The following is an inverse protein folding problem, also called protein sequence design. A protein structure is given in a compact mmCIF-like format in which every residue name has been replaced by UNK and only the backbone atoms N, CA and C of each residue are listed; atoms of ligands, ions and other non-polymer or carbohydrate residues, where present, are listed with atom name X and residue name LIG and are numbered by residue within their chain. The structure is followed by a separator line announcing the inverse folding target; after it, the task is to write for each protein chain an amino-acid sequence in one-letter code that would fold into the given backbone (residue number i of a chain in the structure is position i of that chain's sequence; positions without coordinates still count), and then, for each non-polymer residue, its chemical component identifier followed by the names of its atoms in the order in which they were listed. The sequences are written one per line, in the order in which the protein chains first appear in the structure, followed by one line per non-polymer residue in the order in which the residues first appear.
data_IF_565928428830
#
_entry.id   IF_565928428830
#
_cell.length_a   1.000
_cell.length_b   1.000
_cell.length_c   1.000
_cell.angle_alpha   90.00
_cell.angle_beta   90.00
_cell.angle_gamma   90.00
#
_symmetry.space_group_name_H-M   'P 1'
#
loop_
_entity.id
_entity.type
_entity.pdbx_description
1 polymer ?
#
# COMPACT_ATOMS: atom_id res chain seq x y z
N UNK A 1 11.77 -17.08 -8.93
CA UNK A 1 11.52 -15.52 -8.68
C UNK A 1 10.47 -15.36 -7.68
N UNK A 2 10.20 -14.81 -7.18
CA UNK A 2 9.22 -14.57 -5.50
C UNK A 2 8.13 -14.19 -6.07
N UNK A 3 7.21 -14.16 -5.14
CA UNK A 3 5.65 -13.59 -5.39
C UNK A 3 5.85 -11.86 -5.57
N UNK A 4 6.85 -11.41 -4.80
CA UNK A 4 6.92 -10.21 -4.25
C UNK A 4 7.72 -9.28 -5.41
N UNK A 5 8.63 -10.37 -6.05
CA UNK A 5 8.90 -9.48 -7.26
C UNK A 5 8.15 -9.57 -8.89
N UNK A 6 7.61 -10.47 -8.84
CA UNK A 6 6.38 -10.66 -9.93
C UNK A 6 5.30 -9.26 -9.67
N UNK A 7 5.26 -9.35 -8.38
CA UNK A 7 4.10 -8.15 -8.23
C UNK A 7 4.86 -6.98 -7.95
N UNK A 8 5.65 -6.47 -7.83
CA UNK A 8 6.97 -5.34 -8.39
C UNK A 8 6.85 -4.89 -9.69
N UNK A 9 6.68 -5.91 -10.22
CA UNK A 9 6.61 -5.73 -12.10
C UNK A 9 5.40 -5.85 -12.38
N UNK A 10 4.41 -5.97 -11.49
CA UNK A 10 2.34 -5.90 -12.01
C UNK A 10 2.76 -4.07 -11.57
N UNK A 11 2.79 -3.88 -10.41
CA UNK A 11 2.78 -2.62 -9.50
C UNK A 11 3.16 -1.54 -10.66
N UNK A 12 4.73 -1.88 -11.43
CA UNK A 12 5.24 -1.13 -12.53
C UNK A 12 4.65 -0.78 -13.81
N UNK A 13 3.45 -1.70 -14.06
CA UNK A 13 3.04 -1.70 -15.21
C UNK A 13 1.22 -1.72 -14.85
N UNK A 14 1.29 -0.86 -13.70
CA UNK A 14 -0.06 -0.21 -13.47
C UNK A 14 -1.51 -1.21 -13.41
N UNK A 15 -0.73 -3.02 -13.31
CA UNK A 15 -1.56 -3.82 -12.90
C UNK A 15 -2.03 -4.21 -11.63
N UNK A 16 -2.53 -3.28 -11.04
CA UNK A 16 -2.54 -3.35 -9.54
C UNK A 16 -3.21 -3.94 -9.01
N UNK A 17 -4.37 -5.12 -9.54
CA UNK A 17 -4.86 -6.14 -9.11
C UNK A 17 -4.21 -7.00 -8.78
N UNK A 18 -3.33 -7.56 -9.57
CA UNK A 18 -2.65 -8.38 -9.70
C UNK A 18 -1.34 -8.04 -8.62
N UNK A 19 -0.73 -7.05 -8.96
CA UNK A 19 0.43 -6.94 -7.34
C UNK A 19 -0.32 -7.16 -6.45
N UNK A 20 -1.08 -6.52 -5.84
CA UNK A 20 -1.92 -6.48 -4.49
C UNK A 20 -2.12 -7.96 -4.45
N UNK A 21 -2.73 -8.60 -5.24
CA UNK A 21 -3.25 -10.18 -4.98
C UNK A 21 -1.38 -11.08 -4.38
N UNK A 22 -0.78 -10.24 -5.53
CA UNK A 22 0.67 -11.21 -5.58
C UNK A 22 1.71 -10.87 -4.04
N UNK A 23 1.22 -9.38 -3.30
CA UNK A 23 1.56 -9.13 -2.57
C UNK A 23 1.50 -9.76 -1.15
N UNK A 24 -0.04 -9.59 -1.34
CA UNK A 24 -1.19 -10.32 0.07
C UNK A 24 -0.89 -11.95 0.10
N UNK A 25 -0.52 -13.01 -0.92
CA UNK A 25 -0.03 -13.85 -0.76
C UNK A 25 0.96 -14.34 -0.38
N UNK A 26 2.38 -13.17 -0.76
CA UNK A 26 3.48 -13.36 -0.27
C UNK A 26 3.65 -12.88 1.05
N UNK A 27 2.97 -12.19 1.70
CA UNK A 27 2.83 -11.36 2.98
C UNK A 27 2.04 -13.12 3.74
N UNK A 28 1.07 -13.76 3.45
CA UNK A 28 0.44 -14.65 3.87
C UNK A 28 1.70 -15.72 4.33
N UNK A 29 2.61 -16.37 2.79
CA UNK A 29 3.46 -17.12 3.43
C UNK A 29 4.73 -16.87 4.16
N UNK A 30 5.30 -15.83 4.09
CA UNK A 30 6.27 -15.32 5.20
C UNK A 30 5.74 -15.20 6.31
N UNK A 31 4.19 -14.69 6.45
CA UNK A 31 3.62 -15.06 7.87
C UNK A 31 3.63 -16.53 8.66
N UNK A 32 3.53 -16.76 7.83
CA UNK A 32 3.34 -18.69 8.15
C UNK A 32 4.96 -19.28 8.39
N UNK A 33 6.01 -18.61 7.85
CA UNK A 33 7.25 -19.55 7.79
C UNK A 33 7.95 -18.28 8.98
N UNK A 34 7.91 -17.25 8.92
CA UNK A 34 9.25 -16.61 10.04
C UNK A 34 8.15 -15.89 10.85
N UNK A 35 9.01 -15.62 11.95
CA UNK A 35 8.40 -14.58 13.24
C UNK A 35 7.89 -12.89 12.47
N UNK A 36 6.54 -12.93 13.49
CA UNK A 36 6.19 -11.42 12.62
C UNK A 36 6.98 -10.01 12.39
N UNK A 37 8.46 -10.19 13.17
CA UNK A 37 9.64 -9.05 12.98
C UNK A 37 10.45 -9.54 11.43
N UNK A 38 10.06 -10.39 11.20
CA UNK A 38 10.66 -10.80 10.28
C UNK A 38 11.24 -10.21 8.75
N UNK A 39 12.02 -9.51 8.51
CA UNK A 39 12.63 -8.15 7.35
C UNK A 39 11.70 -8.64 6.10
N UNK A 40 11.49 -9.88 5.79
CA UNK A 40 10.43 -10.25 4.75
C UNK A 40 9.48 -9.81 4.79
N UNK A 41 8.69 -9.99 6.05
CA UNK A 41 7.42 -9.51 6.18
C UNK A 41 7.32 -7.70 6.16
N UNK A 42 7.99 -7.08 6.70
CA UNK A 42 8.30 -6.28 6.75
C UNK A 42 8.28 -4.83 5.36
N UNK A 43 9.25 -5.75 4.25
CA UNK A 43 9.55 -5.79 2.91
C UNK A 43 8.15 -5.71 2.02
N UNK A 44 7.68 -6.85 2.34
CA UNK A 44 6.56 -7.12 1.62
C UNK A 44 5.03 -5.92 1.82
N UNK A 45 5.35 -5.56 3.66
CA UNK A 45 4.27 -4.70 3.65
C UNK A 45 4.48 -3.47 3.07
N UNK A 46 5.61 -3.09 3.16
CA UNK A 46 5.70 -1.31 2.63
C UNK A 46 5.44 -1.63 1.12
N UNK A 47 6.03 -2.46 0.16
CA UNK A 47 5.89 -2.44 -1.15
C UNK A 47 4.11 -2.67 -1.55
N UNK A 48 3.48 -3.70 -0.70
CA UNK A 48 2.18 -3.38 -0.91
C UNK A 48 1.46 -2.15 -0.53
N UNK A 49 1.89 -1.53 0.46
CA UNK A 49 1.05 -0.09 0.76
C UNK A 49 2.07 0.97 -0.64
N UNK A 50 2.96 1.24 -0.65
CA UNK A 50 3.40 1.70 -2.31
C UNK A 50 2.93 1.37 -3.52
N UNK A 51 2.05 0.03 -3.40
CA UNK A 51 1.23 -0.47 -4.35
C UNK A 51 -0.23 0.25 -4.48
N UNK A 52 -0.44 0.20 -3.10
CA UNK A 52 -1.87 0.92 -2.91
C UNK A 52 -1.40 2.62 -2.81
N UNK A 53 -0.68 3.31 -2.56
CA UNK A 53 -0.62 4.51 -2.87
C UNK A 53 -0.26 4.97 -4.09
N UNK A 54 0.35 4.01 -5.07
CA UNK A 54 0.14 4.43 -6.76
C UNK A 54 -1.58 4.14 -7.43
N UNK A 55 -2.07 3.08 -6.67
CA UNK A 55 -4.08 2.74 -7.45
C UNK A 55 -4.59 4.08 -7.01
N UNK A 56 -3.92 4.61 -5.68
CA UNK A 56 -4.92 5.56 -5.17
C UNK A 56 -4.72 7.02 -5.70
N UNK A 57 -3.28 7.20 -6.18
CA UNK A 57 -2.73 8.50 -7.08
C UNK A 57 -3.84 7.85 -8.22
N UNK A 58 -3.83 6.98 -9.32
CA UNK A 58 -4.26 6.78 -10.37
C UNK A 58 -5.59 7.18 -10.37
N UNK A 59 -6.89 7.03 -8.97
CA UNK A 59 -7.90 7.23 -8.95
C UNK A 59 -8.28 8.62 -8.83
N UNK A 60 -7.32 9.23 -8.08
CA UNK A 60 -7.09 10.91 -8.25
C UNK A 60 -6.90 11.20 -9.66
N UNK A 61 -5.89 10.73 -10.60
CA UNK A 61 -5.67 11.32 -11.75
C UNK A 61 -6.99 11.44 -12.51
N UNK A 62 -7.19 9.98 -13.03
CA UNK A 62 -8.03 9.08 -14.36
C UNK A 62 -9.53 9.13 -13.71
N UNK A 63 -9.91 8.87 -12.66
CA UNK A 63 -11.15 8.77 -13.01
C UNK A 63 -12.03 9.83 -11.61
N UNK A 64 -10.96 11.28 -11.08
CA UNK A 64 -11.32 12.04 -9.99
C UNK A 64 -11.79 11.24 -8.69
N UNK A 65 -12.00 9.79 -8.81
CA UNK A 65 -12.55 9.06 -7.70
C UNK A 65 -12.10 9.55 -6.36
N UNK A 66 -12.00 10.37 -6.01
CA UNK A 66 -11.79 11.15 -4.50
C UNK A 66 -11.97 9.83 -3.45
N UNK A 67 -13.40 9.45 -3.61
CA UNK A 67 -13.77 8.28 -2.36
C UNK A 67 -12.80 6.93 -2.23
N UNK A 68 -12.89 6.28 -3.63
CA UNK A 68 -12.19 5.03 -3.40
C UNK A 68 -10.43 5.74 -3.58
N UNK A 69 -10.07 6.53 -3.51
CA UNK A 69 -8.49 7.05 -3.04
C UNK A 69 -8.64 7.08 -1.97
N UNK A 70 -9.94 7.93 -1.36
CA UNK A 70 -9.41 7.76 0.66
C UNK A 70 -9.37 6.69 1.05
N UNK A 71 -10.16 5.58 0.63
CA UNK A 71 -10.80 4.16 1.12
C UNK A 71 -9.13 3.43 0.69
N UNK A 72 -8.72 3.58 -0.16
CA UNK A 72 -7.43 3.02 0.08
C UNK A 72 -6.27 3.34 0.45
N UNK A 73 -5.84 4.71 0.90
CA UNK A 73 -4.79 5.99 1.43
C UNK A 73 -4.98 5.28 3.08
N UNK A 74 -6.25 4.80 3.53
CA UNK A 74 -6.89 4.32 4.68
C UNK A 74 -6.01 3.13 4.99
N UNK A 75 -6.16 2.43 4.15
CA UNK A 75 -4.83 1.16 3.88
C UNK A 75 -4.25 1.39 4.13
N UNK A 76 -3.51 2.27 3.50
CA UNK A 76 -1.89 2.40 3.76
C UNK A 76 -1.85 3.09 4.50
N UNK A 77 -2.48 3.82 5.66
CA UNK A 77 -2.00 4.25 6.55
C UNK A 77 -1.95 3.15 7.61
N UNK A 78 -2.78 2.46 7.63
CA UNK A 78 -3.00 0.93 8.80
C UNK A 78 -2.03 -0.09 8.05
N UNK A 79 -1.34 -0.33 7.33
CA UNK A 79 -0.20 -1.04 6.81
C UNK A 79 1.10 -0.38 7.66
N UNK A 80 0.99 0.82 7.50
CA UNK A 80 2.15 1.69 7.99
C UNK A 80 2.21 1.60 9.41
N UNK A 81 1.19 2.24 9.85
CA UNK A 81 0.88 1.81 11.62
C UNK A 81 1.54 0.72 11.99
N UNK A 82 1.40 -0.11 11.46
CA UNK A 82 1.68 -1.70 11.95
C UNK A 82 3.40 -1.89 11.67
N UNK A 83 3.87 -0.48 11.03
CA UNK A 83 5.21 -1.33 10.47
C UNK A 83 6.26 -0.29 10.95
N UNK A 84 6.13 0.91 10.92
CA UNK A 84 6.56 1.91 11.23
C UNK A 84 6.12 2.90 12.36
N UNK A 85 7.28 4.07 12.93
CA UNK A 85 6.38 4.75 13.97
C UNK A 85 5.66 5.37 13.43
N UNK A 86 5.13 6.72 14.26
CA UNK A 86 4.44 7.60 13.92
C UNK A 86 5.16 9.06 13.21
N UNK A 87 6.18 9.06 13.57
CA UNK A 87 7.09 9.95 12.71
C UNK A 87 7.86 9.78 11.89
N UNK A 88 7.37 8.54 10.99
CA UNK A 88 8.35 8.33 10.32
C UNK A 88 6.97 8.73 8.88
N UNK A 89 7.87 9.46 7.49
CA UNK A 89 7.70 10.54 6.45
C UNK A 89 6.46 9.39 6.06
N UNK A 90 6.85 8.75 5.93
CA UNK A 90 5.20 7.41 5.03
C UNK A 90 4.19 7.80 5.70
N UNK A 91 4.44 7.91 7.14
CA UNK A 91 3.30 8.14 7.87
C UNK A 91 2.29 9.16 7.54
N UNK A 92 3.11 10.65 7.84
CA UNK A 92 3.07 12.02 7.89
C UNK A 92 1.88 11.92 6.57
N UNK A 93 2.98 11.64 5.22
CA UNK A 93 2.42 12.04 4.29
C UNK A 93 0.74 11.42 3.81
N UNK A 94 1.20 10.03 4.08
CA UNK A 94 -0.87 9.21 3.90
C UNK A 94 -1.48 10.33 4.88
N UNK A 95 -1.50 10.62 6.07
CA UNK A 95 -1.74 11.52 6.91
C UNK A 95 -2.45 13.09 5.68
N UNK A 96 -1.50 13.32 5.82
CA UNK A 96 -1.80 14.70 4.75
C UNK A 96 -2.47 14.31 3.41
N UNK A 97 -2.46 13.09 2.69
CA UNK A 97 -3.09 12.88 1.57
C UNK A 97 -4.11 12.30 1.98
N UNK A 98 -4.92 11.91 2.96
CA UNK A 98 -6.34 11.70 3.29
C UNK A 98 -6.70 12.97 3.97
N UNK A 99 -6.06 14.30 4.62
CA UNK A 99 -6.83 15.44 4.68
C UNK A 99 -6.83 16.00 3.37
N UNK A 100 -6.06 16.03 2.37
CA UNK A 100 -6.14 16.67 1.60
C UNK A 100 -7.61 15.96 0.56
N UNK A 101 -7.56 14.41 0.66
CA UNK A 101 -8.97 13.85 -0.15
C UNK A 101 -10.10 14.05 0.89
N UNK A 102 -10.31 14.89 1.96
CA UNK A 102 -11.18 14.99 2.64
C UNK A 102 -12.07 16.41 2.67
N UNK A 103 -11.01 17.28 2.51
CA UNK A 103 -11.21 18.50 1.56
C UNK A 103 -11.79 18.24 0.12
N UNK A 104 -11.55 17.51 -0.11
CA UNK A 104 -12.06 17.33 -1.62
C UNK A 104 -13.70 16.87 -1.86
N UNK A 105 -13.91 16.30 -0.88
CA UNK A 105 -15.31 15.43 -0.67
C UNK A 105 -16.54 16.35 0.10
N UNK A 106 -15.68 17.50 0.39
CA UNK A 106 -16.31 18.55 1.32
C UNK A 106 -17.43 19.41 0.73
#
# INVERSE_FOLDING_TARGET
VTLNNIANVFCSTEQYDFAIDCYEKSLEIYKMNFPINHPKIKISQNNLALCYKNLASNYVNDNEDYKMALDICQKVLEIYEQTLPETHINVVTIKRDIETLLEKLS
#
